data_IF_373033265790
#
_entry.id   IF_373033265790
#
_cell.length_a   1.000
_cell.length_b   1.000
_cell.length_c   1.000
_cell.angle_alpha   90.00
_cell.angle_beta   90.00
_cell.angle_gamma   90.00
#
_symmetry.space_group_name_H-M   'P 1'
#
loop_
_entity.id
_entity.type
_entity.pdbx_description
1 polymer ?
#
# COMPACT_ATOMS: atom_id res chain seq x y z
N UNK A 1 21.32 21.88 6.74
CA UNK A 1 20.52 21.19 5.43
C UNK A 1 21.16 21.69 4.13
N UNK A 2 21.27 20.60 3.57
CA UNK A 2 22.28 20.70 1.98
C UNK A 2 21.40 21.49 1.33
N UNK A 3 22.04 22.41 0.30
CA UNK A 3 21.22 23.31 -1.08
C UNK A 3 20.16 23.09 -2.10
N UNK A 4 21.02 21.21 -2.01
CA UNK A 4 19.69 20.86 -2.83
C UNK A 4 18.32 20.44 -1.90
N UNK A 5 18.40 20.52 -0.99
CA UNK A 5 17.11 20.18 0.23
C UNK A 5 16.57 21.50 0.07
N UNK A 6 16.89 22.71 0.00
CA UNK A 6 16.30 24.28 -0.09
C UNK A 6 16.02 24.02 -1.48
N UNK A 7 16.38 23.96 -2.49
CA UNK A 7 16.05 23.97 -3.97
C UNK A 7 14.81 23.55 -4.16
N UNK A 8 14.30 22.37 -4.09
CA UNK A 8 13.47 21.36 -3.59
C UNK A 8 12.29 21.46 -3.44
N UNK A 9 12.47 21.90 -1.94
CA UNK A 9 11.26 22.04 -1.39
C UNK A 9 10.90 23.54 -1.06
N UNK A 10 11.96 24.53 -1.12
CA UNK A 10 11.09 25.95 -1.17
C UNK A 10 11.48 26.71 -2.35
N UNK A 11 12.48 26.27 -3.39
CA UNK A 11 12.33 26.65 -4.69
C UNK A 11 11.32 26.40 -5.69
N UNK A 12 11.56 24.81 -5.86
CA UNK A 12 10.61 24.39 -6.28
C UNK A 12 9.19 23.71 -6.13
N UNK A 13 9.11 23.83 -5.03
CA UNK A 13 8.19 23.26 -4.20
C UNK A 13 7.99 21.55 -4.56
N UNK A 14 8.48 20.85 -4.57
CA UNK A 14 8.10 19.72 -4.73
C UNK A 14 8.43 18.44 -3.59
N UNK A 15 7.61 17.47 -3.17
CA UNK A 15 7.39 16.47 -2.02
C UNK A 15 7.71 15.28 -3.01
N UNK A 16 8.51 14.58 -2.02
CA UNK A 16 8.83 13.31 -2.00
C UNK A 16 8.05 12.57 -1.81
N UNK A 17 7.44 11.73 -2.35
CA UNK A 17 6.16 10.91 -1.94
C UNK A 17 5.86 9.62 -2.70
N UNK A 18 5.33 8.34 -1.71
CA UNK A 18 4.94 7.36 -2.03
C UNK A 18 4.11 6.63 -2.28
N UNK A 19 3.77 6.02 -3.00
CA UNK A 19 2.40 5.74 -3.47
C UNK A 19 1.66 4.53 -2.43
N UNK A 20 -0.11 4.92 -2.07
CA UNK A 20 -0.17 3.90 -1.11
C UNK A 20 -1.13 3.07 -1.73
N UNK A 21 -0.63 1.71 -2.08
CA UNK A 21 -1.70 0.81 -2.41
C UNK A 21 -2.83 0.60 -1.64
N UNK A 22 -4.13 0.81 -2.39
CA UNK A 22 -5.49 0.72 -1.74
C UNK A 22 -6.07 -0.99 -2.09
N UNK A 23 -6.07 -2.06 -1.65
CA UNK A 23 -6.74 -3.07 -2.06
C UNK A 23 -8.05 -2.61 -2.83
N UNK A 24 -8.87 -2.14 -2.51
CA UNK A 24 -10.40 -2.06 -2.93
C UNK A 24 -10.71 -1.12 -2.80
N UNK A 25 -11.53 -0.42 -4.00
CA UNK A 25 -12.13 0.80 -4.17
C UNK A 25 -13.69 0.54 -3.56
N UNK A 26 -13.83 1.01 -2.34
CA UNK A 26 -14.78 0.53 -1.26
C UNK A 26 -16.27 1.54 -2.42
N UNK A 27 -17.51 0.77 -2.20
CA UNK A 27 -18.55 1.80 -2.49
C UNK A 27 -19.34 2.39 -0.77
N UNK A 28 -20.05 3.91 -0.87
CA UNK A 28 -20.40 4.18 -0.02
C UNK A 28 -20.96 3.23 1.35
N UNK A 29 -21.97 2.32 0.90
CA UNK A 29 -22.50 1.75 1.54
C UNK A 29 -21.51 0.53 2.13
N UNK A 30 -20.34 -0.10 1.84
CA UNK A 30 -19.42 -0.61 2.62
C UNK A 30 -18.25 0.19 3.24
N UNK A 31 -18.14 1.51 3.03
CA UNK A 31 -17.83 2.48 4.20
C UNK A 31 -18.49 2.55 5.19
N UNK A 32 -20.22 3.00 5.31
CA UNK A 32 -21.23 3.27 6.17
C UNK A 32 -21.13 1.86 7.10
N UNK A 33 -20.86 0.66 6.42
CA UNK A 33 -21.18 -0.41 6.98
C UNK A 33 -20.18 -0.72 8.03
N UNK A 34 -18.65 -0.68 7.29
CA UNK A 34 -17.25 -0.48 8.53
C UNK A 34 -17.57 0.60 9.68
N UNK A 35 -18.04 1.37 9.19
CA UNK A 35 -17.62 2.55 10.42
C UNK A 35 -18.81 2.07 10.96
N UNK A 36 -20.24 1.71 10.88
CA UNK A 36 -21.01 1.05 11.73
C UNK A 36 -20.48 0.14 12.98
N UNK A 37 -19.57 -0.89 12.10
CA UNK A 37 -19.15 -2.31 12.62
C UNK A 37 -18.45 -1.97 14.08
N UNK A 38 -16.88 -0.77 13.61
CA UNK A 38 -16.59 -0.18 14.51
C UNK A 38 -17.00 0.10 15.71
N UNK A 39 -17.75 1.18 15.27
CA UNK A 39 -18.73 1.78 16.67
C UNK A 39 -19.62 1.11 17.56
N UNK A 40 -19.96 -0.18 17.01
CA UNK A 40 -20.67 -1.39 17.95
C UNK A 40 -18.98 -1.83 18.65
N UNK A 41 -18.14 -2.07 17.81
CA UNK A 41 -16.77 -2.77 18.69
C UNK A 41 -16.22 -2.05 19.60
N UNK A 42 -16.51 -0.78 19.77
CA UNK A 42 -15.89 0.45 20.17
C UNK A 42 -17.00 0.36 21.81
N UNK A 43 -18.12 0.19 21.25
CA UNK A 43 -19.46 0.11 22.58
C UNK A 43 -18.37 -0.78 23.66
N UNK A 44 -18.91 -2.16 22.60
CA UNK A 44 -18.62 -3.34 23.42
C UNK A 44 -17.86 -3.06 23.99
N UNK A 45 -16.71 -2.84 23.68
CA UNK A 45 -14.80 -2.97 24.67
C UNK A 45 -14.67 -1.54 25.54
N UNK A 46 -15.95 -0.97 25.86
CA UNK A 46 -15.90 0.46 26.48
C UNK A 46 -14.97 1.06 26.08
N UNK A 47 -14.63 0.69 24.78
CA UNK A 47 -13.61 2.56 24.41
C UNK A 47 -12.33 1.66 24.46
N UNK A 48 -12.14 0.62 24.50
CA UNK A 48 -10.87 -0.49 24.93
C UNK A 48 -10.24 -0.47 25.98
N UNK A 49 -10.90 -0.18 27.05
CA UNK A 49 -10.68 -0.45 28.52
C UNK A 49 -11.20 -1.45 28.98
N UNK A 50 -12.18 -2.24 28.70
CA UNK A 50 -12.64 -3.99 28.86
C UNK A 50 -11.28 -4.64 28.71
N UNK A 51 -11.11 -5.57 29.40
CA UNK A 51 -9.98 -6.82 29.56
C UNK A 51 -10.54 -7.91 28.64
N UNK A 52 -12.04 -7.23 28.11
CA UNK A 52 -12.53 -8.78 27.05
C UNK A 52 -11.89 -8.67 25.93
N UNK A 53 -11.12 -7.46 25.18
CA UNK A 53 -10.22 -7.72 24.28
C UNK A 53 -9.00 -8.66 24.16
N UNK A 54 -8.74 -9.41 25.65
CA UNK A 54 -7.60 -10.40 25.44
C UNK A 54 -8.12 -11.70 24.80
N UNK A 55 -9.50 -11.70 24.82
CA UNK A 55 -10.00 -13.24 24.53
C UNK A 55 -10.92 -13.22 23.58
N UNK A 56 -9.74 -12.27 22.53
CA UNK A 56 -9.94 -12.38 20.99
C UNK A 56 -8.69 -13.08 20.78
N UNK A 57 -9.48 -14.19 20.06
CA UNK A 57 -8.76 -15.00 18.96
C UNK A 57 -8.58 -14.63 17.57
N UNK A 58 -7.80 -14.52 16.85
CA UNK A 58 -7.76 -14.20 15.07
C UNK A 58 -6.72 -15.18 14.68
N UNK A 59 -6.94 -15.48 13.46
CA UNK A 59 -6.21 -15.75 12.44
C UNK A 59 -6.07 -15.40 11.12
N UNK A 60 -5.70 -15.40 10.13
CA UNK A 60 -5.43 -15.41 8.78
C UNK A 60 -4.37 -15.76 7.76
N UNK A 61 -4.37 -15.96 7.04
CA UNK A 61 -3.05 -16.74 6.07
C UNK A 61 -2.48 -15.56 5.57
N UNK A 62 -1.25 -16.00 4.90
CA UNK A 62 0.12 -14.94 4.81
C UNK A 62 1.20 -15.94 3.93
N UNK A 63 1.20 -15.08 2.62
CA UNK A 63 1.79 -15.53 1.91
C UNK A 63 3.69 -15.13 2.13
N UNK A 64 4.40 -16.43 2.10
CA UNK A 64 5.70 -16.13 2.63
C UNK A 64 6.67 -16.23 1.36
N UNK A 65 7.29 -15.43 1.26
CA UNK A 65 8.45 -14.76 -0.25
C UNK A 65 9.44 -15.70 0.00
N UNK A 66 10.64 -16.65 -0.99
CA UNK A 66 11.50 -17.00 -0.67
C UNK A 66 12.79 -15.95 -1.18
N UNK A 67 12.08 -14.80 -1.47
CA UNK A 67 12.96 -13.42 -1.66
C UNK A 67 12.66 -12.51 -0.88
N UNK A 68 13.86 -11.07 -0.85
CA UNK A 68 13.39 -10.13 -0.61
C UNK A 68 12.38 -9.37 -1.40
N UNK A 69 11.65 -9.04 -1.68
CA UNK A 69 10.54 -7.74 -2.75
C UNK A 69 11.07 -6.74 -2.53
N UNK A 70 10.91 -5.68 -3.31
CA UNK A 70 11.43 -4.26 -3.47
C UNK A 70 10.66 -3.88 -2.35
N UNK A 71 11.28 -2.56 -1.48
CA UNK A 71 10.94 -2.04 -0.03
C UNK A 71 9.70 -0.91 -0.88
N UNK A 72 8.64 -0.59 -0.12
CA UNK A 72 8.08 0.93 -0.36
C UNK A 72 8.74 2.43 -0.35
N UNK A 73 10.34 1.97 0.09
CA UNK A 73 10.77 3.47 0.22
C UNK A 73 11.37 3.62 -1.57
N UNK A 74 11.35 2.52 -1.68
CA UNK A 74 11.91 2.39 -3.20
C UNK A 74 11.28 3.01 -4.41
N UNK A 75 9.98 3.26 -4.11
CA UNK A 75 9.38 3.72 -5.55
C UNK A 75 8.54 5.00 -4.90
N UNK A 76 9.49 5.85 -4.20
CA UNK A 76 9.41 6.96 -3.68
C UNK A 76 9.27 8.21 -4.99
N UNK A 77 8.78 8.95 -5.51
CA UNK A 77 9.17 9.93 -6.59
C UNK A 77 8.68 10.95 -6.05
N UNK A 78 9.31 12.44 -6.56
CA UNK A 78 9.31 13.66 -6.49
C UNK A 78 8.15 14.45 -7.44
N UNK A 79 7.24 14.83 -6.52
CA UNK A 79 5.77 15.37 -7.40
C UNK A 79 5.97 16.75 -7.21
N UNK A 80 5.87 17.54 -7.67
CA UNK A 80 4.89 19.01 -7.67
C UNK A 80 3.22 19.20 -7.40
N UNK A 81 3.38 20.09 -6.52
CA UNK A 81 2.34 20.36 -5.54
C UNK A 81 0.94 20.48 -6.49
N UNK A 82 0.63 21.11 -7.70
CA UNK A 82 -0.16 20.70 -8.66
C UNK A 82 -0.60 19.52 -9.30
N UNK A 83 0.12 18.73 -8.96
CA UNK A 83 -0.05 16.63 -9.57
C UNK A 83 -0.50 16.18 -8.37
N UNK A 84 -2.00 16.12 -7.83
CA UNK A 84 -1.57 15.63 -6.54
C UNK A 84 -2.49 14.51 -7.23
N UNK A 85 -3.42 14.54 -7.90
CA UNK A 85 -4.78 13.55 -8.50
C UNK A 85 -4.48 12.65 -9.74
N UNK A 86 -4.18 12.66 -10.34
CA UNK A 86 -4.51 11.46 -11.25
C UNK A 86 -3.62 10.16 -11.84
N UNK A 87 -2.78 10.39 -11.28
CA UNK A 87 -1.79 8.90 -11.62
C UNK A 87 -2.37 7.67 -10.79
N UNK A 88 -3.18 6.56 -11.48
CA UNK A 88 -3.07 5.21 -10.90
C UNK A 88 -1.85 4.85 -10.33
N UNK A 89 -2.39 4.09 -8.96
CA UNK A 89 -0.98 3.19 -8.45
C UNK A 89 0.11 3.10 -9.41
N UNK A 90 0.89 3.30 -9.86
CA UNK A 90 1.78 2.57 -10.10
C UNK A 90 2.11 1.25 -9.34
N UNK A 91 1.60 0.02 -9.38
CA UNK A 91 1.58 -1.15 -9.24
C UNK A 91 3.69 -1.47 -8.86
N UNK A 92 3.60 -1.26 -7.37
CA UNK A 92 4.91 -2.07 -7.02
C UNK A 92 5.56 -3.33 -7.48
N UNK A 93 4.49 -3.92 -8.18
CA UNK A 93 5.02 -5.17 -8.64
C UNK A 93 5.14 -5.06 -10.21
N UNK A 94 5.44 -3.58 -10.87
CA UNK A 94 5.37 -3.53 -12.47
C UNK A 94 7.29 -3.74 -12.69
N UNK A 95 7.16 -5.02 -13.05
CA UNK A 95 8.36 -5.43 -13.12
C UNK A 95 8.71 -5.06 -14.37
N UNK A 96 10.23 -4.71 -13.75
CA UNK A 96 11.11 -3.64 -14.92
C UNK A 96 11.60 -4.61 -16.29
N UNK A 97 11.88 -3.54 -17.22
CA UNK A 97 11.77 -4.94 -18.44
C UNK A 97 12.90 -5.35 -18.68
N UNK A 98 14.50 -4.45 -18.03
CA UNK A 98 15.17 -5.04 -17.62
C UNK A 98 15.41 -6.35 -16.76
N UNK A 99 14.52 -6.20 -15.52
CA UNK A 99 14.52 -7.75 -14.80
C UNK A 99 13.75 -8.82 -15.34
N UNK A 100 13.14 -8.65 -16.52
CA UNK A 100 12.18 -9.62 -17.02
C UNK A 100 13.61 -10.50 -17.96
N UNK A 101 14.45 -9.98 -18.47
CA UNK A 101 15.30 -11.00 -19.18
C UNK A 101 16.32 -11.78 -18.45
N UNK A 102 16.03 -11.61 -17.17
CA UNK A 102 16.70 -12.28 -16.06
C UNK A 102 16.01 -13.53 -15.45
N UNK A 103 14.78 -13.82 -15.47
CA UNK A 103 13.78 -14.18 -14.84
C UNK A 103 13.19 -15.84 -15.80
N UNK A 104 13.54 -16.24 -14.54
CA UNK A 104 13.40 -17.65 -15.22
C UNK A 104 11.04 -18.05 -15.70
N UNK A 105 11.14 -18.35 -16.42
CA UNK A 105 9.50 -18.72 -17.02
C UNK A 105 8.42 -18.49 -15.71
N UNK A 106 8.58 -19.26 -14.74
CA UNK A 106 8.14 -19.67 -14.02
C UNK A 106 8.14 -18.45 -12.66
N UNK A 107 8.94 -17.58 -12.74
CA UNK A 107 9.37 -16.59 -11.60
C UNK A 107 8.28 -15.59 -12.47
N UNK A 108 8.81 -15.47 -13.64
CA UNK A 108 7.99 -14.41 -14.50
C UNK A 108 6.51 -14.41 -14.42
N UNK A 109 6.28 -16.01 -14.57
CA UNK A 109 4.59 -16.01 -14.50
C UNK A 109 3.57 -15.90 -12.50
N UNK A 110 4.85 -16.22 -11.99
CA UNK A 110 4.84 -15.53 -10.36
C UNK A 110 4.59 -13.91 -10.39
N UNK A 111 5.56 -12.98 -10.99
CA UNK A 111 5.52 -11.74 -10.99
C UNK A 111 4.40 -11.40 -11.17
N UNK A 112 4.02 -12.16 -12.86
CA UNK A 112 2.80 -11.46 -13.81
C UNK A 112 1.54 -11.31 -12.89
N UNK A 113 1.03 -12.68 -11.73
CA UNK A 113 0.21 -12.68 -11.28
C UNK A 113 0.24 -11.73 -10.19
N UNK A 114 1.31 -11.25 -9.63
CA UNK A 114 1.17 -10.29 -8.40
C UNK A 114 0.90 -8.57 -9.51
N UNK A 115 1.32 -8.61 -10.42
CA UNK A 115 0.95 -7.34 -11.31
C UNK A 115 -0.60 -7.76 -12.16
N UNK A 116 -0.97 -9.05 -12.59
CA UNK A 116 -2.31 -8.50 -12.80
C UNK A 116 -3.69 -8.95 -11.61
N UNK A 117 -3.40 -9.09 -10.47
CA UNK A 117 -4.08 -9.36 -9.29
C UNK A 117 -5.23 -10.48 -9.52
N UNK A 118 -5.01 -11.23 -9.48
CA UNK A 118 -5.44 -12.53 -9.49
C UNK A 118 -5.60 -12.90 -8.21
N UNK A 119 -6.38 -11.99 -7.02
CA UNK A 119 -7.08 -12.40 -5.81
C UNK A 119 -8.33 -13.53 -6.33
N UNK A 120 -8.03 -14.60 -6.13
CA UNK A 120 -8.76 -16.36 -6.15
C UNK A 120 -9.09 -15.96 -4.78
#
# INVERSE_FOLDING_TARGET
>A
MTAIQTILLEELGVKKLVSRWVPHRLTEEQKSARVNWCRSALQRFNGGSSNDVYNIVSGDESWIYSYEPERKHQSAVWVFEAVQNERQPRNTATIRPETLRDMDQERALREAAVAVGVFG
#
